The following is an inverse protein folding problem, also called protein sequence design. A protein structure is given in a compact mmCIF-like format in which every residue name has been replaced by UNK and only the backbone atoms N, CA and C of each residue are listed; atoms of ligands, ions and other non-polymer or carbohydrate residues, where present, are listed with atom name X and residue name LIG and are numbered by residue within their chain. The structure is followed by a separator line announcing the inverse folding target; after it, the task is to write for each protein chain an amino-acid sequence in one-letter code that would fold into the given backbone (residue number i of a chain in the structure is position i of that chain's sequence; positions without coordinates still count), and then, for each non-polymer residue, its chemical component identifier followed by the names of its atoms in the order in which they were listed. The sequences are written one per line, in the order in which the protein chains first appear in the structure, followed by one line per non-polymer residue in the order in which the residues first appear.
data_IF_933078247511
#
_entry.id   IF_933078247511
#
_cell.length_a   1.000
_cell.length_b   1.000
_cell.length_c   1.000
_cell.angle_alpha   90.00
_cell.angle_beta   90.00
_cell.angle_gamma   90.00
#
_symmetry.space_group_name_H-M   'P 1'
#
loop_
_entity.id
_entity.type
_entity.pdbx_description
1 polymer ?
#
# COMPACT_ATOMS: atom_id res chain seq x y z
N UNK A 1 31.79 -26.06 12.27
CA UNK A 1 31.23 -27.59 12.68
C UNK A 1 29.84 -27.18 12.63
N UNK A 2 28.77 -27.45 11.57
CA UNK A 2 28.27 -28.31 11.23
C UNK A 2 27.28 -27.33 9.95
N UNK A 3 27.47 -27.94 8.86
CA UNK A 3 27.00 -27.32 8.13
C UNK A 3 25.30 -28.26 8.19
N UNK A 4 24.18 -27.46 7.67
CA UNK A 4 23.05 -28.03 7.15
C UNK A 4 22.23 -27.71 6.05
N UNK A 5 22.98 -28.13 4.66
CA UNK A 5 22.46 -28.34 3.16
C UNK A 5 20.56 -28.46 3.20
N UNK A 6 19.99 -27.46 3.03
CA UNK A 6 18.74 -27.55 2.71
C UNK A 6 18.54 -27.81 0.51
N UNK A 7 18.11 -29.19 0.54
CA UNK A 7 17.79 -29.89 -0.37
C UNK A 7 16.54 -28.77 -0.86
N UNK A 8 16.25 -28.47 -2.44
CA UNK A 8 15.45 -27.72 -2.92
C UNK A 8 15.25 -29.21 -3.97
N UNK A 9 13.29 -29.65 -3.89
CA UNK A 9 13.14 -30.85 -4.77
C UNK A 9 12.31 -29.82 -5.88
N UNK A 10 12.42 -30.26 -7.14
CA UNK A 10 11.44 -29.94 -7.92
C UNK A 10 10.11 -30.58 -8.12
N UNK A 11 9.07 -29.77 -8.19
CA UNK A 11 7.50 -30.35 -8.89
C UNK A 11 7.52 -30.63 -10.26
N UNK A 12 7.78 -32.41 -10.06
CA UNK A 12 7.70 -32.73 -11.74
C UNK A 12 6.27 -32.50 -11.90
N UNK A 13 5.20 -32.49 -13.00
CA UNK A 13 4.62 -32.26 -13.32
C UNK A 13 3.37 -33.54 -14.38
N UNK A 14 2.88 -34.49 -13.44
CA UNK A 14 2.13 -35.29 -14.10
C UNK A 14 1.44 -35.37 -14.64
N UNK A 15 0.48 -35.37 -16.26
CA UNK A 15 -0.27 -35.29 -16.87
C UNK A 15 -0.79 -36.80 -17.28
N UNK A 16 -2.14 -36.83 -16.26
CA UNK A 16 -2.60 -38.41 -16.93
C UNK A 16 -3.34 -37.91 -17.67
N UNK A 17 -3.95 -38.65 -19.35
CA UNK A 17 -4.50 -39.24 -19.98
C UNK A 17 -5.82 -40.11 -20.30
N UNK A 18 -6.53 -39.92 -19.65
CA UNK A 18 -7.99 -40.74 -19.75
C UNK A 18 -8.44 -40.44 -21.09
N UNK A 19 -8.04 -41.36 -22.29
CA UNK A 19 -9.03 -41.86 -23.59
C UNK A 19 -10.70 -42.32 -23.43
N UNK A 20 -11.72 -41.77 -23.60
CA UNK A 20 -12.71 -42.65 -24.38
C UNK A 20 -13.12 -42.55 -25.21
N UNK A 21 -13.20 -43.15 -26.07
CA UNK A 21 -13.45 -44.05 -27.58
C UNK A 21 -15.64 -43.32 -28.05
N UNK A 22 -15.42 -42.89 -28.68
CA UNK A 22 -16.75 -42.95 -29.63
C UNK A 22 -16.69 -44.44 -30.40
N UNK A 23 -18.58 -44.29 -30.24
CA UNK A 23 -19.09 -45.47 -31.44
C UNK A 23 -19.68 -44.64 -32.45
N UNK A 24 -19.29 -45.36 -33.85
CA UNK A 24 -19.53 -45.01 -34.69
C UNK A 24 -20.93 -45.45 -35.22
N UNK A 25 -21.45 -44.83 -35.75
CA UNK A 25 -22.51 -45.56 -36.78
C UNK A 25 -24.03 -45.77 -36.96
N UNK A 26 -24.41 -43.94 -37.77
CA UNK A 26 -25.94 -44.82 -38.15
C UNK A 26 -25.99 -44.50 -39.34
N UNK A 27 -25.97 -45.38 -40.35
CA UNK A 27 -26.55 -44.87 -41.78
C UNK A 27 -27.96 -44.46 -41.59
N UNK A 28 -28.36 -43.84 -42.61
CA UNK A 28 -29.74 -43.47 -43.34
C UNK A 28 -29.89 -43.38 -44.48
N UNK A 29 -30.69 -44.61 -44.72
CA UNK A 29 -31.22 -44.90 -46.15
C UNK A 29 -32.17 -44.28 -47.07
N UNK A 30 -32.07 -44.04 -48.23
CA UNK A 30 -33.02 -43.15 -48.94
C UNK A 30 -33.88 -44.15 -49.83
N UNK A 31 -35.37 -43.90 -49.63
CA UNK A 31 -36.17 -44.35 -49.90
C UNK A 31 -36.66 -43.07 -51.27
N UNK A 32 -37.08 -43.73 -52.35
CA UNK A 32 -37.26 -42.83 -53.68
C UNK A 32 -39.15 -43.36 -53.28
N UNK A 33 -39.59 -42.03 -54.52
CA UNK A 33 -41.03 -42.45 -55.05
C UNK A 33 -42.27 -41.74 -54.10
N UNK A 34 -42.62 -40.71 -55.00
CA UNK A 34 -43.76 -40.60 -55.46
C UNK A 34 -44.40 -39.55 -56.02
N UNK A 35 -44.48 -39.38 -57.33
CA UNK A 35 -44.73 -38.74 -58.31
C UNK A 35 -46.20 -38.17 -58.26
N UNK A 36 -46.66 -37.20 -58.09
CA UNK A 36 -48.52 -36.40 -57.90
C UNK A 36 -48.49 -35.92 -59.21
N UNK A 37 -49.23 -35.45 -59.85
CA UNK A 37 -49.14 -35.12 -61.38
C UNK A 37 -50.66 -34.38 -60.98
N UNK A 38 -51.17 -32.48 -60.47
CA UNK A 38 -52.00 -31.97 -60.51
C UNK A 38 -51.70 -30.77 -61.26
N UNK A 39 -52.04 -30.74 -62.49
CA UNK A 39 -52.34 -29.57 -62.93
C UNK A 39 -53.70 -29.18 -62.53
N UNK A 40 -53.61 -27.84 -61.74
CA UNK A 40 -54.28 -26.63 -61.88
C UNK A 40 -53.79 -25.23 -61.96
N UNK A 41 -54.56 -24.70 -63.72
CA UNK A 41 -53.88 -23.52 -63.54
C UNK A 41 -54.15 -22.25 -62.58
N UNK A 42 -53.19 -21.74 -61.99
CA UNK A 42 -53.63 -20.34 -61.49
C UNK A 42 -53.21 -19.49 -62.04
N UNK A 43 -53.80 -17.92 -62.04
CA UNK A 43 -53.63 -16.98 -63.02
C UNK A 43 -51.51 -16.47 -62.57
N UNK A 44 -50.90 -16.69 -63.34
CA UNK A 44 -49.47 -15.90 -62.31
C UNK A 44 -49.64 -14.49 -62.44
N UNK A 45 -49.04 -13.98 -61.45
CA UNK A 45 -49.08 -12.35 -60.97
C UNK A 45 -48.01 -12.38 -62.17
N UNK A 46 -48.11 -11.07 -62.99
CA UNK A 46 -47.12 -10.63 -63.57
C UNK A 46 -45.64 -10.67 -63.31
N UNK A 47 -44.67 -10.60 -63.93
CA UNK A 47 -43.48 -11.10 -62.94
C UNK A 47 -42.81 -9.56 -62.28
N UNK A 48 -42.50 -8.33 -63.09
CA UNK A 48 -42.02 -7.17 -62.76
C UNK A 48 -42.98 -6.90 -60.70
N UNK A 49 -43.57 -7.13 -60.39
CA UNK A 49 -44.38 -7.03 -59.22
C UNK A 49 -43.26 -7.95 -57.78
N UNK A 50 -43.13 -9.08 -58.52
CA UNK A 50 -42.72 -9.81 -57.80
C UNK A 50 -41.56 -9.51 -57.47
N UNK A 51 -40.77 -9.22 -58.65
CA UNK A 51 -39.21 -9.17 -58.43
C UNK A 51 -38.74 -7.65 -58.22
N UNK A 52 -39.98 -6.87 -58.22
CA UNK A 52 -39.56 -5.62 -57.34
C UNK A 52 -39.61 -5.84 -55.93
N UNK A 53 -40.72 -6.11 -55.24
CA UNK A 53 -41.19 -6.31 -53.48
C UNK A 53 -39.49 -7.99 -53.62
N UNK A 54 -39.02 -8.37 -54.00
CA UNK A 54 -37.92 -9.02 -53.43
C UNK A 54 -36.87 -8.11 -53.75
N UNK A 55 -36.39 -7.08 -54.50
CA UNK A 55 -35.43 -6.91 -54.22
C UNK A 55 -35.19 -5.49 -53.31
N UNK A 56 -37.04 -4.96 -53.07
CA UNK A 56 -36.63 -3.95 -51.85
C UNK A 56 -36.55 -4.51 -50.44
N UNK A 57 -37.17 -5.88 -50.58
CA UNK A 57 -36.61 -7.18 -49.13
C UNK A 57 -35.43 -6.74 -49.03
N UNK A 58 -34.18 -7.23 -50.40
CA UNK A 58 -33.19 -7.69 -50.36
C UNK A 58 -32.35 -6.09 -50.12
N UNK A 59 -32.58 -5.29 -50.35
CA UNK A 59 -32.24 -3.86 -49.97
C UNK A 59 -32.29 -3.29 -48.71
N UNK A 60 -33.66 -3.64 -47.72
CA UNK A 60 -33.79 -3.53 -46.77
C UNK A 60 -32.94 -4.33 -45.83
N UNK A 61 -32.75 -5.93 -46.43
CA UNK A 61 -32.04 -6.69 -45.29
C UNK A 61 -30.19 -6.38 -45.45
N UNK A 62 -30.28 -5.58 -46.50
CA UNK A 62 -28.32 -5.37 -46.61
C UNK A 62 -28.31 -3.77 -45.50
N UNK A 63 -29.34 -3.22 -45.44
CA UNK A 63 -29.36 -2.09 -44.92
C UNK A 63 -29.16 -2.50 -43.42
N UNK A 64 -30.17 -2.95 -43.17
CA UNK A 64 -30.31 -3.49 -42.10
C UNK A 64 -28.94 -4.92 -41.31
N UNK A 65 -27.89 -5.30 -42.02
CA UNK A 65 -26.88 -6.11 -41.67
C UNK A 65 -25.68 -5.08 -41.71
N UNK A 66 -25.60 -4.00 -43.20
CA UNK A 66 -24.78 -3.15 -42.78
C UNK A 66 -24.92 -2.23 -41.36
N UNK A 67 -26.15 -1.55 -41.17
CA UNK A 67 -26.14 -1.05 -39.79
C UNK A 67 -25.83 -1.76 -38.67
N UNK A 68 -26.27 -3.33 -38.36
CA UNK A 68 -25.68 -3.99 -37.43
C UNK A 68 -24.57 -4.39 -37.84
N UNK A 69 -23.66 -4.46 -38.73
CA UNK A 69 -22.40 -4.66 -38.58
C UNK A 69 -21.26 -2.93 -38.16
N UNK A 70 -22.13 -2.24 -38.56
CA UNK A 70 -21.88 -0.68 -38.11
C UNK A 70 -21.54 -0.09 -36.32
N UNK A 71 -23.05 -0.90 -35.99
CA UNK A 71 -22.85 -0.90 -34.83
C UNK A 71 -22.14 -1.63 -33.84
N UNK A 72 -21.89 -3.06 -34.38
CA UNK A 72 -20.75 -3.53 -33.47
C UNK A 72 -19.64 -3.28 -33.44
N UNK A 73 -19.12 -2.35 -34.12
CA UNK A 73 -17.41 -2.37 -34.36
C UNK A 73 -17.53 -0.69 -33.31
N UNK A 74 -18.14 0.07 -33.02
CA UNK A 74 -17.74 1.13 -31.43
C UNK A 74 -17.91 0.31 -30.55
N UNK A 75 -18.83 -0.72 -30.68
CA UNK A 75 -19.19 -1.71 -29.50
C UNK A 75 -17.55 -2.41 -28.83
N UNK A 76 -17.46 -2.97 -29.99
CA UNK A 76 -16.32 -3.96 -29.69
C UNK A 76 -15.01 -2.79 -29.58
N UNK A 77 -15.18 -1.91 -29.85
CA UNK A 77 -13.73 -1.16 -29.44
C UNK A 77 -13.63 -0.46 -28.11
N UNK A 78 -15.07 -0.30 -27.43
CA UNK A 78 -15.36 0.29 -26.18
C UNK A 78 -15.03 -0.83 -25.62
N UNK A 79 -15.54 -1.58 -25.53
CA UNK A 79 -15.25 -3.48 -25.45
C UNK A 79 -13.67 -3.72 -24.17
N UNK A 80 -12.78 -3.45 -25.88
CA UNK A 80 -10.84 -3.59 -25.74
C UNK A 80 -10.60 -2.13 -25.02
N UNK A 81 -11.19 -1.10 -25.70
CA UNK A 81 -10.63 -0.13 -24.16
C UNK A 81 -11.10 -0.38 -22.99
N UNK A 82 -11.97 -0.60 -22.52
CA UNK A 82 -12.54 -0.89 -21.47
C UNK A 82 -11.62 -2.15 -20.29
N UNK A 83 -11.10 -3.25 -21.29
CA UNK A 83 -10.03 -4.33 -21.25
C UNK A 83 -8.78 -4.09 -20.84
N UNK A 84 -8.21 -2.91 -21.67
CA UNK A 84 -7.02 -2.20 -21.62
C UNK A 84 -6.91 -1.87 -20.67
N UNK A 85 -7.75 -0.97 -19.90
CA UNK A 85 -7.99 -0.21 -18.74
C UNK A 85 -8.22 -0.68 -17.42
N UNK A 86 -8.98 -2.03 -17.39
CA UNK A 86 -8.63 -3.16 -16.68
C UNK A 86 -7.14 -3.90 -16.23
N UNK A 87 -6.58 -4.23 -17.78
CA UNK A 87 -5.16 -5.00 -17.20
C UNK A 87 -4.44 -4.10 -16.75
N UNK A 88 -4.19 -2.64 -17.44
CA UNK A 88 -3.10 -1.69 -17.29
C UNK A 88 -3.79 -1.66 -15.49
N UNK A 89 -4.60 -1.01 -15.21
CA UNK A 89 -4.93 -1.32 -13.43
C UNK A 89 -4.93 -2.27 -12.20
N UNK A 90 -5.32 -3.49 -13.20
CA UNK A 90 -4.37 -4.55 -12.43
C UNK A 90 -3.14 -4.56 -12.54
N UNK A 91 -2.46 -4.27 -13.47
CA UNK A 91 -1.18 -4.52 -13.41
C UNK A 91 -0.22 -3.28 -12.80
N UNK A 92 -0.96 -2.32 -12.38
CA UNK A 92 -0.29 -1.71 -11.53
C UNK A 92 -0.94 -1.90 -9.91
N UNK A 93 -1.79 -2.09 -9.82
CA UNK A 93 -2.01 -3.01 -8.47
C UNK A 93 -0.93 -4.44 -8.26
N UNK A 94 -1.01 -5.19 -9.15
CA UNK A 94 -0.37 -5.84 -8.76
C UNK A 94 1.63 -5.92 -8.42
N UNK A 95 2.04 -4.67 -9.13
CA UNK A 95 3.10 -4.38 -9.03
C UNK A 95 3.45 -3.13 -7.98
N UNK A 96 2.39 -2.61 -7.24
CA UNK A 96 1.78 -2.10 -6.21
C UNK A 96 1.96 -3.04 -5.02
N UNK A 97 1.47 -4.08 -5.26
CA UNK A 97 1.60 -5.30 -4.19
C UNK A 97 2.77 -5.91 -4.05
N UNK A 98 3.55 -6.44 -4.97
CA UNK A 98 5.07 -6.56 -5.02
C UNK A 98 5.83 -5.71 -5.02
N UNK A 99 5.34 -4.25 -4.40
CA UNK A 99 6.54 -3.37 -3.79
C UNK A 99 7.56 -2.49 -5.21
N UNK A 100 7.16 -3.24 -5.94
CA UNK A 100 7.76 -2.30 -7.02
C UNK A 100 7.59 -1.04 -7.79
N UNK A 101 5.94 -0.38 -7.46
CA UNK A 101 6.07 0.72 -7.59
C UNK A 101 5.33 1.54 -6.06
N UNK A 102 5.64 2.35 -6.20
CA UNK A 102 4.96 2.98 -4.65
C UNK A 102 4.43 4.42 -5.49
N UNK A 103 3.27 4.37 -5.27
CA UNK A 103 1.92 5.43 -6.12
C UNK A 103 1.99 6.28 -5.02
N UNK A 104 2.34 6.12 -3.91
CA UNK A 104 2.48 7.22 -2.90
C UNK A 104 3.11 8.79 -3.29
N UNK A 105 4.17 8.21 -3.85
CA UNK A 105 5.12 8.98 -4.48
C UNK A 105 3.94 10.18 -5.51
N UNK A 106 3.48 10.05 -6.05
CA UNK A 106 2.22 10.56 -7.09
C UNK A 106 1.18 11.39 -5.96
N UNK A 107 1.52 11.44 -5.21
CA UNK A 107 0.36 12.21 -4.24
C UNK A 107 0.98 12.83 -3.17
N UNK A 108 2.59 12.92 -3.03
CA UNK A 108 3.34 14.18 -2.41
C UNK A 108 4.20 14.66 -3.21
N UNK A 109 3.81 16.33 -3.11
CA UNK A 109 4.91 17.38 -3.84
C UNK A 109 6.21 17.58 -2.84
N UNK A 110 7.29 16.67 -3.17
CA UNK A 110 8.41 16.30 -2.26
C UNK A 110 9.16 17.97 -2.43
N UNK A 111 8.69 18.80 -3.50
CA UNK A 111 9.76 19.72 -3.71
C UNK A 111 9.20 20.80 -3.19
N UNK A 112 7.44 20.85 -2.96
CA UNK A 112 6.96 21.74 -2.00
C UNK A 112 6.45 21.36 -0.63
N UNK A 113 6.79 20.37 -0.56
CA UNK A 113 6.17 19.67 0.84
C UNK A 113 7.65 19.65 2.07
N UNK A 114 7.42 20.26 3.46
CA UNK A 114 7.96 19.52 4.57
C UNK A 114 8.47 18.21 4.80
N UNK A 115 9.73 17.69 4.13
CA UNK A 115 9.77 16.36 4.48
C UNK A 115 10.94 16.36 5.00
N UNK A 116 10.69 14.84 6.08
CA UNK A 116 11.96 14.21 7.13
C UNK A 116 11.64 12.91 6.50
N UNK A 117 13.11 12.30 7.65
CA UNK A 117 13.16 10.78 7.35
C UNK A 117 12.97 9.86 9.04
N UNK A 118 12.67 8.88 8.72
CA UNK A 118 13.10 8.44 10.62
C UNK A 118 14.21 7.35 10.15
N UNK A 119 15.51 6.95 11.39
CA UNK A 119 16.66 6.54 10.72
C UNK A 119 16.34 5.78 12.47
N UNK A 120 17.37 4.78 12.21
CA UNK A 120 17.82 4.04 13.68
C UNK A 120 19.61 3.01 13.22
N UNK A 121 19.83 2.38 13.97
CA UNK A 121 21.37 2.51 13.62
C UNK A 121 21.51 1.38 12.11
N UNK A 122 20.84 0.65 11.63
CA UNK A 122 20.47 0.56 10.29
C UNK A 122 21.10 1.55 9.06
N UNK A 123 20.71 2.56 9.24
CA UNK A 123 21.37 3.20 8.37
C UNK A 123 23.02 4.13 8.62
N UNK A 124 23.33 3.25 9.93
CA UNK A 124 24.78 3.59 10.28
C UNK A 124 25.02 5.06 10.63
N UNK A 125 26.51 5.84 9.98
CA UNK A 125 26.79 7.08 10.25
C UNK A 125 25.92 8.18 9.13
N UNK A 126 25.30 9.00 9.82
CA UNK A 126 24.58 9.85 9.03
C UNK A 126 25.56 11.77 8.47
N UNK A 127 25.00 11.55 7.44
CA UNK A 127 25.51 13.37 7.10
C UNK A 127 24.50 13.80 7.13
N UNK A 128 24.12 14.32 8.01
CA UNK A 128 23.45 15.35 8.34
C UNK A 128 22.89 16.93 7.33
N UNK A 129 23.82 17.25 7.04
CA UNK A 129 24.21 18.15 6.44
C UNK A 129 23.75 17.86 4.91
N UNK A 130 24.31 16.56 4.56
CA UNK A 130 23.84 15.35 2.82
C UNK A 130 22.39 15.56 2.80
N UNK A 131 21.63 15.39 4.45
CA UNK A 131 20.18 15.21 4.34
C UNK A 131 19.96 16.37 4.02
N UNK A 132 20.02 17.54 4.81
CA UNK A 132 19.15 18.45 4.40
C UNK A 132 19.66 19.34 3.01
N UNK A 133 20.42 19.42 2.19
CA UNK A 133 20.90 19.58 0.82
C UNK A 133 19.33 18.55 0.10
N UNK A 134 19.75 17.36 0.34
CA UNK A 134 18.49 17.07 0.12
C UNK A 134 16.89 17.39 0.23
N UNK A 135 16.67 18.67 0.85
CA UNK A 135 15.42 19.18 1.20
C UNK A 135 14.85 18.43 2.60
N UNK A 136 15.42 17.85 3.09
CA UNK A 136 15.57 17.31 4.39
C UNK A 136 15.40 18.36 5.44
N UNK A 137 14.10 18.15 6.24
CA UNK A 137 14.39 19.56 6.80
C UNK A 137 13.33 19.30 8.66
N UNK A 138 13.67 17.57 8.82
CA UNK A 138 13.16 17.20 9.88
C UNK A 138 13.82 15.64 9.77
N UNK A 139 14.08 15.28 11.29
CA UNK A 139 14.70 13.81 11.75
C UNK A 139 13.79 13.10 12.65
N UNK A 140 13.63 11.70 13.12
CA UNK A 140 13.35 11.23 13.92
C UNK A 140 14.50 10.08 13.90
N UNK A 141 14.73 9.67 15.32
CA UNK A 141 15.69 8.77 15.47
C UNK A 141 15.61 8.17 16.30
N UNK A 142 15.51 6.52 16.07
CA UNK A 142 15.65 5.33 17.37
C UNK A 142 16.46 5.70 18.68
N UNK A 143 15.85 5.43 19.36
CA UNK A 143 16.42 5.80 21.12
C UNK A 143 16.41 4.40 21.68
N UNK A 144 15.21 3.95 21.59
CA UNK A 144 15.24 2.50 22.50
C UNK A 144 14.00 1.57 21.67
N UNK A 145 14.35 0.45 22.27
CA UNK A 145 13.27 -0.64 21.78
C UNK A 145 12.91 -1.62 23.08
N UNK A 146 11.57 -1.75 23.06
CA UNK A 146 11.39 -2.83 24.60
C UNK A 146 11.50 -1.91 25.96
N UNK A 147 11.91 -2.80 26.75
CA UNK A 147 12.18 -2.48 28.63
C UNK A 147 14.07 -2.16 28.17
N UNK A 148 15.07 -2.64 27.68
CA UNK A 148 16.14 -2.29 27.66
C UNK A 148 16.80 -2.53 26.32
N UNK A 149 16.84 -2.73 25.34
CA UNK A 149 17.36 -2.12 23.82
C UNK A 149 17.88 -0.44 23.87
N UNK A 150 19.12 -0.62 23.40
CA UNK A 150 19.12 0.87 23.05
C UNK A 150 20.16 0.76 21.96
N UNK A 151 19.40 1.75 21.10
CA UNK A 151 20.05 1.88 19.52
C UNK A 151 21.31 2.40 19.72
N UNK A 152 22.50 2.06 18.93
CA UNK A 152 23.95 2.05 19.11
C UNK A 152 24.43 3.23 18.28
N UNK A 153 23.79 3.90 17.76
CA UNK A 153 23.52 4.96 16.69
C UNK A 153 23.28 6.53 17.12
N UNK A 154 22.07 6.08 18.47
CA UNK A 154 21.20 7.26 18.82
C UNK A 154 21.90 8.17 19.28
N UNK A 155 23.02 8.19 20.29
CA UNK A 155 23.96 9.31 20.86
C UNK A 155 24.68 10.33 19.50
N UNK A 156 25.29 9.55 18.84
CA UNK A 156 26.14 10.11 17.73
C UNK A 156 24.92 10.84 16.94
N UNK A 157 24.27 10.16 16.38
CA UNK A 157 22.88 11.00 15.43
C UNK A 157 22.36 12.32 16.29
N UNK A 158 21.59 11.84 17.26
CA UNK A 158 20.95 12.54 18.31
C UNK A 158 22.01 14.27 18.43
N UNK A 159 22.91 13.76 18.40
CA UNK A 159 24.06 14.97 18.65
C UNK A 159 24.53 15.65 17.16
N UNK A 160 24.57 14.85 16.68
CA UNK A 160 24.87 15.44 15.27
C UNK A 160 23.79 16.05 14.43
N UNK A 161 22.72 15.44 14.54
CA UNK A 161 20.92 16.40 14.37
C UNK A 161 21.29 18.06 15.24
N UNK A 162 21.54 17.98 16.32
CA UNK A 162 22.00 19.01 16.82
C UNK A 162 22.88 20.57 16.22
N UNK A 163 23.69 19.17 15.67
CA UNK A 163 24.61 20.54 15.15
C UNK A 163 24.47 20.81 14.02
N UNK A 164 23.63 19.77 13.28
CA UNK A 164 23.32 20.60 12.29
C UNK A 164 22.49 21.27 11.84
N UNK A 165 21.86 21.81 13.25
CA UNK A 165 20.58 22.11 13.45
C UNK A 165 19.15 22.10 12.42
N UNK A 166 19.15 20.59 12.34
CA UNK A 166 18.33 19.73 11.65
C UNK A 166 17.20 19.56 12.90
N UNK A 167 15.98 20.28 13.04
CA UNK A 167 14.49 19.90 13.82
C UNK A 167 14.63 18.11 14.18
N UNK A 168 15.21 17.78 15.39
CA UNK A 168 15.05 15.97 15.42
C UNK A 168 14.30 15.91 16.73
N UNK A 169 13.70 14.75 16.46
CA UNK A 169 13.13 13.84 17.82
C UNK A 169 13.69 12.40 17.91
N UNK A 170 13.04 12.00 19.22
CA UNK A 170 13.89 10.36 19.34
C UNK A 170 12.50 9.73 19.31
N UNK A 171 12.36 8.80 18.54
CA UNK A 171 11.27 7.81 19.33
C UNK A 171 11.54 6.57 19.86
N UNK A 172 11.01 5.74 20.18
CA UNK A 172 10.64 4.48 21.03
C UNK A 172 9.59 3.46 20.28
N UNK A 173 10.41 2.74 20.11
CA UNK A 173 9.55 1.03 19.24
C UNK A 173 9.04 0.34 20.23
N UNK A 174 7.47 0.28 20.86
CA UNK A 174 6.81 -0.22 21.31
C UNK A 174 6.93 -1.70 21.29
N UNK A 175 7.33 -2.14 22.72
CA UNK A 175 7.45 -3.82 22.87
C UNK A 175 5.73 -4.30 23.50
N UNK A 176 5.08 -4.94 22.77
CA UNK A 176 4.11 -5.82 23.35
C UNK A 176 4.49 -7.33 24.52
N UNK A 177 5.24 -6.82 24.74
CA UNK A 177 6.41 -8.29 25.79
C UNK A 177 7.03 -7.80 26.42
N UNK A 178 6.92 -6.49 26.88
CA UNK A 178 7.06 -5.99 27.97
C UNK A 178 6.19 -4.53 28.80
N UNK A 179 6.78 -4.36 30.04
CA UNK A 179 5.90 -3.54 30.85
C UNK A 179 6.04 -2.17 30.18
N UNK A 180 5.15 -1.22 30.17
CA UNK A 180 4.77 0.06 29.59
C UNK A 180 5.84 1.15 30.80
N UNK A 181 5.77 0.93 31.72
CA UNK A 181 6.77 1.47 32.81
C UNK A 181 8.37 1.49 32.59
N UNK A 182 8.66 0.26 31.99
CA UNK A 182 10.41 -0.25 32.17
C UNK A 182 10.63 0.41 30.85
N UNK A 183 9.52 0.13 29.68
CA UNK A 183 9.99 0.97 28.05
C UNK A 183 10.12 2.58 28.57
N UNK A 184 9.39 3.31 29.03
CA UNK A 184 9.62 4.73 29.84
C UNK A 184 10.71 5.23 30.53
N UNK A 185 11.39 3.94 31.51
CA UNK A 185 12.37 4.13 32.45
C UNK A 185 13.39 3.90 31.07
N UNK A 186 13.64 2.84 30.22
CA UNK A 186 14.46 2.75 28.94
C UNK A 186 14.69 4.05 28.59
N UNK A 187 13.42 4.57 27.44
CA UNK A 187 13.88 5.71 26.94
C UNK A 187 14.23 6.87 27.63
N UNK A 188 13.54 7.57 28.90
CA UNK A 188 14.11 8.51 29.62
C UNK A 188 15.54 8.60 30.06
N UNK A 189 15.55 7.29 30.23
CA UNK A 189 17.33 6.87 31.06
C UNK A 189 18.21 7.19 29.59
N UNK A 190 17.64 6.40 28.62
CA UNK A 190 18.91 6.37 26.65
C UNK A 190 18.77 8.36 26.65
N UNK A 191 17.47 8.83 26.16
CA UNK A 191 17.62 10.25 25.51
C UNK A 191 18.03 11.55 26.78
N UNK A 192 17.68 11.13 27.98
CA UNK A 192 17.70 12.26 28.69
C UNK A 192 17.07 13.17 29.57
N UNK A 193 17.31 13.65 30.23
CA UNK A 193 15.99 15.03 30.46
C UNK A 193 15.77 16.18 30.06
N UNK A 194 16.69 16.86 28.63
CA UNK A 194 16.77 17.83 28.31
C UNK A 194 16.09 17.68 26.80
N UNK A 195 15.00 18.16 26.64
CA UNK A 195 14.30 17.65 25.23
C UNK A 195 14.05 19.29 24.85
N UNK A 196 14.31 20.64 25.24
CA UNK A 196 14.49 22.12 24.91
C UNK A 196 14.67 22.31 22.99
N UNK A 197 14.24 22.98 22.53
CA UNK A 197 14.00 22.72 20.98
C UNK A 197 14.07 21.63 20.03
N UNK A 198 14.07 20.54 20.90
CA UNK A 198 13.47 19.28 19.90
C UNK A 198 12.05 19.07 19.42
N UNK A 199 12.45 18.19 18.84
CA UNK A 199 10.80 17.89 18.60
C UNK A 199 10.33 17.12 19.63
N UNK A 200 9.37 16.50 19.86
CA UNK A 200 8.16 15.77 20.67
C UNK A 200 8.78 14.06 20.73
N UNK A 201 8.73 13.71 21.97
CA UNK A 201 9.20 12.58 21.65
C UNK A 201 8.17 11.62 20.90
N UNK A 202 8.49 10.59 20.19
CA UNK A 202 7.91 9.33 19.40
C UNK A 202 7.60 7.97 20.04
N UNK A 203 5.88 7.51 20.73
CA UNK A 203 6.29 5.91 21.11
C UNK A 203 5.98 5.17 19.76
N UNK A 204 6.45 4.52 18.75
CA UNK A 204 6.25 3.56 17.58
C UNK A 204 4.95 2.20 18.04
N UNK A 205 3.82 2.22 17.72
CA UNK A 205 3.41 1.25 17.50
C UNK A 205 3.19 0.57 16.43
N UNK A 206 3.71 -0.77 16.38
CA UNK A 206 3.81 -1.36 15.02
C UNK A 206 3.58 -2.94 15.38
N UNK A 207 3.27 -3.81 14.41
CA UNK A 207 3.59 -5.07 14.84
C UNK A 207 5.01 -5.93 14.25
N UNK A 208 5.12 -6.52 15.09
CA UNK A 208 7.02 -7.23 15.11
C UNK A 208 6.34 -8.83 15.14
N UNK A 209 7.54 -9.78 14.77
CA UNK A 209 7.45 -10.90 14.71
C UNK A 209 6.57 -11.49 14.12
N UNK A 210 5.79 -12.16 15.18
CA UNK A 210 4.45 -12.99 15.00
C UNK A 210 3.02 -12.38 15.28
N UNK A 211 3.41 -11.04 15.73
CA UNK A 211 2.10 -10.25 16.21
C UNK A 211 0.71 -9.71 15.39
N UNK A 212 1.08 -9.59 13.95
CA UNK A 212 0.08 -9.40 12.77
C UNK A 212 -0.41 -10.71 12.48
N UNK A 213 0.14 -11.92 13.12
CA UNK A 213 -0.68 -13.06 12.78
C UNK A 213 -1.28 -13.93 14.01
N UNK A 214 -0.67 -13.06 15.00
CA UNK A 214 -0.94 -13.57 16.82
C UNK A 214 -1.11 -12.14 17.55
N UNK A 215 -2.16 -11.14 16.91
CA UNK A 215 -2.02 -9.84 17.96
C UNK A 215 -2.58 -9.93 19.36
N UNK A 216 -1.65 -8.76 20.02
CA UNK A 216 -1.90 -8.90 21.63
C UNK A 216 -3.59 -8.80 21.59
N UNK A 217 -3.84 -8.89 23.21
CA UNK A 217 -5.20 -8.23 23.51
C UNK A 217 -5.30 -7.14 23.71
N UNK A 218 -6.31 -6.13 23.27
CA UNK A 218 -6.61 -4.66 22.95
C UNK A 218 -5.93 -4.45 24.69
N UNK A 219 -6.41 -4.77 25.67
CA UNK A 219 -6.87 -4.17 26.84
C UNK A 219 -5.57 -3.83 27.31
N UNK A 220 -4.86 -5.14 27.26
CA UNK A 220 -3.71 -5.12 27.42
C UNK A 220 -2.66 -4.21 26.61
N UNK A 221 -2.88 -3.96 25.30
CA UNK A 221 -1.64 -2.88 24.79
C UNK A 221 -2.08 -1.48 25.01
N UNK A 222 -3.50 -1.46 25.24
CA UNK A 222 -4.25 -0.20 26.14
C UNK A 222 -4.01 0.46 27.33
N UNK A 223 -3.73 -0.75 28.07
CA UNK A 223 -3.13 -0.44 29.18
C UNK A 223 -1.98 -0.02 29.70
N UNK A 224 -0.72 -1.06 28.61
CA UNK A 224 0.69 -0.70 28.79
C UNK A 224 1.17 0.31 28.21
N UNK A 225 0.32 0.81 27.15
CA UNK A 225 0.26 2.37 26.24
C UNK A 225 0.48 3.45 27.25
N UNK A 226 -0.78 3.16 28.09
CA UNK A 226 -1.40 4.55 28.66
C UNK A 226 -0.11 4.51 29.90
N UNK A 227 0.26 3.28 30.57
CA UNK A 227 1.49 3.67 31.30
C UNK A 227 2.80 4.31 30.86
N UNK A 228 2.93 4.09 29.96
CA UNK A 228 4.23 4.27 28.79
C UNK A 228 3.89 6.10 28.78
N UNK A 229 2.92 6.34 28.06
CA UNK A 229 2.66 7.57 27.46
C UNK A 229 2.66 8.46 29.27
N UNK A 230 1.81 8.03 29.58
CA UNK A 230 2.11 9.14 31.07
C UNK A 230 3.35 9.15 31.76
N UNK A 231 3.76 8.10 31.57
CA UNK A 231 5.20 8.28 32.29
C UNK A 231 6.61 9.06 31.46
N UNK A 232 6.16 9.30 30.25
CA UNK A 232 6.75 10.20 29.30
C UNK A 232 6.42 11.50 29.51
N UNK A 233 5.03 12.22 29.38
CA UNK A 233 4.52 13.02 29.85
C UNK A 233 4.75 13.57 31.12
N UNK A 234 4.51 12.72 31.83
CA UNK A 234 5.42 13.17 33.38
C UNK A 234 7.13 13.72 32.99
N UNK A 235 7.92 12.49 32.55
CA UNK A 235 8.96 13.16 32.60
C UNK A 235 9.64 14.49 32.14
N UNK A 236 8.96 14.85 30.98
CA UNK A 236 9.21 16.27 29.90
C UNK A 236 7.92 17.15 29.66
N UNK A 237 7.26 17.10 30.32
CA UNK A 237 6.13 18.14 30.69
C UNK A 237 5.04 18.46 29.06
N UNK A 238 5.63 17.34 28.35
CA UNK A 238 4.93 17.08 27.30
C UNK A 238 4.00 16.11 26.51
N UNK A 239 2.78 15.78 25.86
CA UNK A 239 2.29 14.91 25.12
C UNK A 239 3.47 14.09 24.26
N UNK A 240 3.74 13.06 24.41
CA UNK A 240 4.24 12.61 23.54
C UNK A 240 3.60 12.35 21.91
N UNK A 241 4.18 12.27 20.78
CA UNK A 241 3.55 11.89 19.83
C UNK A 241 3.18 10.12 19.26
N UNK A 242 2.42 9.82 18.73
CA UNK A 242 1.89 8.28 18.66
C UNK A 242 2.45 7.92 16.92
N UNK A 243 3.50 7.19 16.70
CA UNK A 243 3.51 6.56 15.36
C UNK A 243 3.10 5.19 15.15
N UNK A 244 2.31 4.73 13.93
CA UNK A 244 1.52 3.42 14.06
C UNK A 244 1.01 3.61 12.47
N UNK A 245 0.57 2.71 12.14
CA UNK A 245 -0.08 2.29 11.13
C UNK A 245 -1.47 2.29 11.19
N UNK A 246 -1.79 2.68 9.98
CA UNK A 246 -3.29 3.04 9.99
C UNK A 246 -4.56 2.04 10.37
N UNK A 247 -4.06 0.60 10.10
CA UNK A 247 -4.55 -0.30 10.57
C UNK A 247 -4.47 -0.66 12.39
N UNK A 248 -2.99 -1.07 12.89
CA UNK A 248 -3.32 -0.87 14.15
C UNK A 248 -3.49 -0.03 15.36
N UNK A 249 -4.02 1.41 14.34
CA UNK A 249 -4.53 2.98 15.31
C UNK A 249 -6.25 1.73 15.01
N UNK A 250 -6.54 2.03 14.49
CA UNK A 250 -8.29 1.24 14.20
C UNK A 250 -8.42 -0.14 15.05
N UNK A 251 -7.76 -0.96 15.34
CA UNK A 251 -7.28 -1.71 16.32
C UNK A 251 -7.39 -1.40 17.81
N UNK A 252 -6.25 -0.80 18.33
CA UNK A 252 -5.83 -0.01 19.59
C UNK A 252 -5.90 1.25 20.25
N UNK A 253 -6.08 1.90 18.68
CA UNK A 253 -5.31 3.58 19.32
C UNK A 253 -6.71 4.22 19.76
N UNK A 254 -7.80 4.03 18.16
CA UNK A 254 -9.26 5.20 17.89
C UNK A 254 -10.21 4.79 19.15
N UNK A 255 -10.47 5.87 19.45
CA UNK A 255 -11.18 6.55 20.96
C UNK A 255 -10.57 6.08 21.95
N UNK A 256 -9.22 5.68 22.44
CA UNK A 256 -8.31 5.71 23.02
C UNK A 256 -7.60 7.17 23.41
N UNK A 257 -6.72 7.35 22.04
CA UNK A 257 -5.61 8.11 22.50
C UNK A 257 -5.81 9.23 21.66
N UNK A 258 -7.15 9.95 21.22
CA UNK A 258 -7.40 10.74 20.35
C UNK A 258 -7.33 12.44 20.36
N UNK A 259 -6.53 12.48 21.85
CA UNK A 259 -5.99 13.43 22.30
C UNK A 259 -4.30 13.46 21.66
N UNK A 260 -3.71 12.54 21.37
CA UNK A 260 -2.47 12.96 21.22
C UNK A 260 -2.33 12.94 19.52
N UNK A 261 -1.06 13.25 19.20
CA UNK A 261 -0.58 13.65 18.05
C UNK A 261 -0.30 12.46 17.18
N UNK A 262 -0.85 12.54 16.13
CA UNK A 262 -0.53 11.23 15.33
C UNK A 262 0.59 11.28 13.78
N UNK A 263 1.48 10.34 14.05
CA UNK A 263 2.41 9.82 13.10
C UNK A 263 1.65 8.55 12.25
N UNK A 264 1.22 8.47 10.57
CA UNK A 264 0.98 8.06 10.79
C UNK A 264 1.44 7.14 9.50
N UNK A 265 1.94 5.89 9.04
CA UNK A 265 2.47 5.17 7.88
C UNK A 265 0.93 4.40 7.42
N UNK A 266 1.55 4.79 6.07
CA UNK A 266 0.26 3.64 4.88
C UNK A 266 1.69 4.16 4.16
N UNK A 267 1.99 3.32 3.34
CA UNK A 267 3.28 3.06 2.51
C UNK A 267 2.57 2.83 0.75
N UNK A 268 1.31 1.85 0.93
CA UNK A 268 0.98 0.80 -0.13
C UNK A 268 -0.52 1.76 -0.79
N UNK A 269 -0.91 3.02 0.00
CA UNK A 269 -1.81 3.82 -0.50
C UNK A 269 -1.91 5.11 0.30
N UNK A 270 -2.48 6.65 -0.89
CA UNK A 270 -2.42 7.28 -0.47
C UNK A 270 -3.60 7.27 1.27
N UNK A 271 -2.76 8.70 2.21
CA UNK A 271 -3.32 8.54 3.45
C UNK A 271 -4.59 8.83 3.59
N UNK A 272 -5.54 9.92 2.92
CA UNK A 272 -6.57 10.02 2.29
C UNK A 272 -7.43 8.84 2.38
N UNK A 273 -6.84 7.57 1.88
CA UNK A 273 -7.90 6.76 1.50
C UNK A 273 -8.33 5.57 2.45
N UNK A 274 -7.64 5.58 3.42
CA UNK A 274 -7.76 4.54 4.94
C UNK A 274 -7.75 5.14 6.10
N UNK A 275 -6.78 6.86 6.24
CA UNK A 275 -7.04 7.49 7.55
C UNK A 275 -8.09 9.08 7.53
N UNK A 276 -8.98 8.79 9.13
CA UNK A 276 -9.80 10.23 8.15
C UNK A 276 -9.63 10.79 9.05
N UNK A 277 -8.84 10.35 10.81
CA UNK A 277 -8.55 11.41 11.39
C UNK A 277 -7.56 12.47 11.46
N UNK A 278 -7.39 13.34 12.84
CA UNK A 278 -6.46 13.80 12.65
C UNK A 278 -5.15 13.47 12.62
N UNK A 279 -3.74 14.29 11.67
CA UNK A 279 -2.73 13.53 11.56
C UNK A 279 -1.70 14.48 11.51
N UNK A 280 -0.43 14.47 11.93
CA UNK A 280 0.62 15.36 11.96
C UNK A 280 1.70 14.80 10.81
N UNK A 281 1.75 13.78 10.51
CA UNK A 281 3.44 13.47 10.10
C UNK A 281 2.73 12.14 9.05
N UNK A 282 2.87 12.04 7.96
CA UNK A 282 2.61 10.53 6.83
C UNK A 282 3.88 10.02 6.49
N UNK A 283 4.64 8.90 7.26
CA UNK A 283 5.19 8.02 6.62
C UNK A 283 5.10 7.72 5.17
N UNK A 284 4.89 7.85 3.88
CA UNK A 284 4.35 7.54 2.63
C UNK A 284 5.44 6.09 1.90
N UNK A 285 6.53 6.59 2.09
CA UNK A 285 7.86 5.29 1.78
C UNK A 285 8.70 5.01 2.55
N UNK A 286 9.02 3.79 2.08
CA UNK A 286 9.87 3.63 3.20
C UNK A 286 11.03 2.69 1.87
N UNK A 287 11.26 3.23 1.05
CA UNK A 287 12.57 2.97 0.06
C UNK A 287 12.75 4.23 -0.58
N UNK A 288 13.04 5.25 0.16
CA UNK A 288 13.61 6.11 -0.20
C UNK A 288 15.32 6.40 -0.38
N UNK A 289 15.79 6.75 -1.34
CA UNK A 289 16.79 6.86 -2.01
C UNK A 289 17.32 8.08 -1.70
N UNK A 290 18.49 8.53 -0.71
CA UNK A 290 19.17 9.31 -0.28
C UNK A 290 20.49 9.06 -0.38
N UNK A 291 21.33 10.41 -0.52
CA UNK A 291 23.16 10.72 0.16
C UNK A 291 23.11 10.88 1.47
N UNK A 292 24.03 10.39 1.63
CA UNK A 292 24.52 10.85 3.37
C UNK A 292 24.60 9.63 4.54
N UNK A 293 23.66 8.34 4.27
CA UNK A 293 24.50 7.09 4.99
C UNK A 293 24.71 6.22 4.51
N UNK A 294 25.63 5.52 5.50
CA UNK A 294 26.65 4.67 4.88
C UNK A 294 26.42 2.79 5.39
N UNK A 295 24.79 2.82 5.95
CA UNK A 295 24.13 1.60 6.61
C UNK A 295 24.12 0.23 5.77
N UNK A 296 23.78 -0.84 6.38
CA UNK A 296 23.97 -1.95 5.35
C UNK A 296 22.65 -1.80 4.69
N UNK A 297 21.31 -0.79 5.36
CA UNK A 297 20.35 -0.60 4.94
C UNK A 297 20.19 0.40 3.56
N UNK A 298 19.82 -0.16 2.45
CA UNK A 298 20.04 0.17 1.10
C UNK A 298 18.84 2.14 0.87
N UNK A 299 18.39 1.61 1.59
CA UNK A 299 16.78 3.04 1.55
C UNK A 299 16.58 3.43 3.52
N UNK A 300 15.82 4.17 2.85
CA UNK A 300 15.38 5.37 3.89
C UNK A 300 13.47 5.74 4.20
N UNK A 301 13.25 5.76 5.08
CA UNK A 301 12.16 6.31 5.92
C UNK A 301 11.58 7.61 5.02
N UNK A 302 10.49 7.89 4.64
CA UNK A 302 10.84 9.57 4.15
C UNK A 302 8.74 9.84 4.72
N UNK A 303 9.19 10.93 5.18
CA UNK A 303 7.79 11.41 5.31
C UNK A 303 7.53 12.25 5.24
N UNK A 304 6.13 12.99 5.08
CA UNK A 304 5.51 14.41 4.60
C UNK A 304 4.90 14.49 5.92
N UNK A 305 5.23 16.27 6.32
CA UNK A 305 4.34 17.09 7.25
C UNK A 305 3.03 17.42 6.79
N UNK A 306 2.03 17.39 7.39
CA UNK A 306 0.88 18.05 7.37
C UNK A 306 1.02 19.50 6.86
N UNK A 307 0.66 19.97 5.66
CA UNK A 307 0.83 21.00 5.36
C UNK A 307 -0.18 22.15 5.28
N UNK A 308 -1.35 21.52 7.00
CA UNK A 308 -2.11 22.20 7.38
C UNK A 308 -1.93 22.78 8.84
N UNK A 309 -0.96 21.81 8.99
CA UNK A 309 -0.35 22.18 10.80
C UNK A 309 1.20 23.03 10.55
N UNK A 310 1.81 23.30 11.36
CA UNK A 310 3.09 24.06 11.54
C UNK A 310 4.07 22.88 12.32
N UNK A 311 5.10 22.54 11.89
CA UNK A 311 5.96 21.96 12.65
C UNK A 311 6.68 22.36 13.83
N UNK A 312 6.73 24.00 14.19
CA UNK A 312 6.91 24.54 14.97
C UNK A 312 5.72 24.11 16.53
N UNK A 313 4.78 23.27 15.71
CA UNK A 313 3.64 22.90 17.20
C UNK A 313 4.29 21.48 17.78
N UNK A 314 5.38 21.13 17.04
CA UNK A 314 5.92 19.92 17.50
C UNK A 314 7.33 20.35 18.04
N UNK A 315 8.02 21.45 18.21
CA UNK A 315 8.92 21.60 19.15
C UNK A 315 8.47 21.93 20.26
N UNK A 316 9.27 21.56 21.16
CA UNK A 316 9.63 21.74 22.70
C UNK A 316 10.07 23.03 22.98
N UNK A 317 9.18 23.64 23.53
CA UNK A 317 9.53 24.91 24.29
C UNK A 317 9.14 24.76 25.69
N UNK A 318 10.18 25.48 26.64
CA UNK A 318 9.52 25.73 27.95
C UNK A 318 9.54 27.19 27.93
#
# INVERSE_FOLDING_TARGET
MSGADRKIVPLSTVFHSNGKEMPAGISFSLKATERIDLRHSFPSPAPDAIMSKRCGQLRKQRSRQKMKKKLKRPVIILIVLAAIVLVVFLSVFLLAKAKVIFINKWFVDEANSTIGVDVSAYQADIDMEALKDQNIQFIFIKATEGSSHQDERFAENWENAKEAGLPSGAYHFFSYDSEGKTQAENFIRTVGPDLEGRLLPVVDVEYYGDKEENPPAREDVIRELKVYLEAIEQAYGVKPMIYTRADIYKDYLKGEFDDYKKWISSLYTPLSWNYKDDWYIWQYLNRGELEGYAGGEQYIDLNVFNSEKNLEDLIIKH
#
